data_IF_323673249450
#
_entry.id   IF_323673249450
#
_cell.length_a   1.000
_cell.length_b   1.000
_cell.length_c   1.000
_cell.angle_alpha   90.00
_cell.angle_beta   90.00
_cell.angle_gamma   90.00
#
_symmetry.space_group_name_H-M   'P 1'
#
loop_
_entity.id
_entity.type
_entity.pdbx_description
1 polymer ?
#
# COMPACT_ATOMS: atom_id res chain seq x y z
N UNK A 1 14.54 -40.92 57.92
CA UNK A 1 15.65 -41.79 57.70
C UNK A 1 16.99 -40.74 57.66
N UNK A 2 17.99 -41.10 58.66
CA UNK A 2 19.24 -40.96 58.69
C UNK A 2 19.76 -39.14 58.68
N UNK A 3 20.47 -38.58 59.74
CA UNK A 3 21.42 -38.48 60.69
C UNK A 3 21.39 -37.41 61.29
N UNK A 4 21.43 -37.24 62.77
CA UNK A 4 22.62 -36.97 63.87
C UNK A 4 22.80 -34.86 63.33
N UNK A 5 22.62 -34.73 64.65
CA UNK A 5 23.82 -34.29 65.94
C UNK A 5 24.50 -32.56 65.40
N UNK A 6 24.64 -31.84 66.21
CA UNK A 6 24.58 -31.94 67.87
C UNK A 6 23.93 -30.06 68.22
N UNK A 7 23.72 -30.36 69.46
CA UNK A 7 23.55 -29.42 70.18
C UNK A 7 25.00 -28.44 70.63
N UNK A 8 24.91 -26.75 70.73
CA UNK A 8 25.78 -26.27 71.89
C UNK A 8 25.25 -25.17 72.10
N UNK A 9 24.72 -25.35 73.63
CA UNK A 9 23.49 -24.09 74.40
C UNK A 9 24.97 -22.82 74.43
N UNK A 10 24.93 -21.54 73.63
CA UNK A 10 25.35 -20.78 74.93
C UNK A 10 24.48 -19.39 75.15
N UNK A 11 23.54 -19.39 75.86
CA UNK A 11 23.16 -18.05 76.58
C UNK A 11 24.18 -17.06 77.11
N UNK A 12 24.29 -16.17 76.29
CA UNK A 12 25.00 -14.86 76.59
C UNK A 12 24.22 -13.85 75.97
N UNK A 13 23.41 -12.67 76.75
CA UNK A 13 23.08 -11.83 77.41
C UNK A 13 22.93 -10.95 75.69
N UNK A 14 21.85 -9.97 76.12
CA UNK A 14 21.18 -9.22 75.31
C UNK A 14 21.85 -7.39 75.68
N UNK A 15 22.60 -7.28 74.96
CA UNK A 15 22.91 -5.68 74.98
C UNK A 15 22.99 -5.04 74.12
N UNK A 16 22.63 -3.84 73.66
CA UNK A 16 22.76 -3.10 72.53
C UNK A 16 21.83 -3.38 70.86
N UNK A 17 20.72 -2.62 70.90
CA UNK A 17 19.88 -2.61 69.90
C UNK A 17 20.63 -1.76 68.95
N UNK A 18 21.59 -2.23 67.85
CA UNK A 18 21.90 -1.58 66.54
C UNK A 18 21.17 -1.69 65.74
N UNK A 19 20.17 -1.42 65.33
CA UNK A 19 18.97 -1.28 64.18
C UNK A 19 20.42 -0.87 62.50
N UNK A 20 20.38 -2.52 62.24
CA UNK A 20 20.31 -2.44 60.95
C UNK A 20 20.02 -1.66 60.66
N UNK A 21 20.40 -0.45 59.09
CA UNK A 21 19.69 0.15 58.49
C UNK A 21 19.32 -1.00 57.36
N UNK A 22 17.69 -0.74 57.60
CA UNK A 22 17.16 -1.54 56.96
C UNK A 22 16.97 -0.26 55.60
N UNK A 23 18.04 -0.62 54.37
CA UNK A 23 18.17 -0.15 53.34
C UNK A 23 16.54 -0.05 52.90
N UNK A 24 16.03 0.66 53.37
CA UNK A 24 14.27 0.63 52.42
C UNK A 24 15.04 0.99 51.30
N UNK A 25 14.81 -0.34 50.43
CA UNK A 25 14.64 0.38 48.84
C UNK A 25 13.88 1.27 47.98
N UNK A 26 14.72 2.87 48.74
CA UNK A 26 14.30 3.82 47.72
C UNK A 26 14.14 3.91 46.68
N UNK A 27 14.88 2.85 45.80
CA UNK A 27 14.76 2.73 44.55
C UNK A 27 13.26 2.96 44.34
N UNK A 28 13.15 3.83 42.93
CA UNK A 28 11.69 3.98 42.15
C UNK A 28 12.02 2.80 41.05
N UNK A 29 10.84 1.50 41.70
CA UNK A 29 10.66 0.83 40.53
C UNK A 29 9.90 0.68 39.64
N UNK A 30 10.00 0.79 38.54
CA UNK A 30 9.11 1.06 37.34
C UNK A 30 9.15 -0.15 36.47
N UNK A 31 8.25 -0.73 36.44
CA UNK A 31 7.49 -2.17 35.42
C UNK A 31 6.91 -1.79 34.57
N UNK A 32 7.15 -1.46 33.19
CA UNK A 32 6.67 -1.13 32.12
C UNK A 32 5.57 -2.42 31.54
N UNK A 33 3.85 -2.04 30.91
CA UNK A 33 3.43 -3.00 30.25
C UNK A 33 3.45 -3.06 29.45
N UNK A 34 3.56 -4.01 28.31
CA UNK A 34 3.20 -3.64 26.73
C UNK A 34 2.06 -3.58 26.83
N UNK A 35 1.49 -2.91 25.77
CA UNK A 35 -0.13 -3.16 25.22
C UNK A 35 -0.21 -3.06 23.90
N UNK A 36 -0.54 -3.80 23.05
CA UNK A 36 -0.29 -3.92 21.74
C UNK A 36 -1.61 -4.07 20.66
N UNK A 37 -1.52 -3.61 19.48
CA UNK A 37 -2.65 -4.22 18.74
C UNK A 37 -2.09 -4.18 17.28
N UNK A 38 -2.25 -5.51 16.34
CA UNK A 38 -2.02 -5.68 15.07
C UNK A 38 -3.08 -5.43 13.89
N UNK A 39 -3.17 -5.03 12.96
CA UNK A 39 -3.80 -5.09 11.55
C UNK A 39 -3.18 -4.88 10.27
N UNK A 40 -3.42 -6.00 9.46
CA UNK A 40 -3.35 -6.22 8.64
C UNK A 40 -3.48 -5.02 7.35
N UNK A 41 -2.69 -4.52 6.29
CA UNK A 41 -2.69 -3.78 5.34
C UNK A 41 -3.87 -4.19 4.23
N UNK A 42 -5.17 -3.42 3.63
CA UNK A 42 -5.98 -3.82 3.16
C UNK A 42 -6.48 -3.07 2.36
N UNK A 43 -6.80 -3.15 1.11
CA UNK A 43 -6.88 -2.24 -0.07
C UNK A 43 -8.33 -2.92 -0.44
N UNK A 44 -9.16 -2.04 -1.57
CA UNK A 44 -10.39 -2.30 -2.40
C UNK A 44 -10.19 -1.65 -3.92
N UNK A 45 -9.66 -2.14 -4.83
CA UNK A 45 -9.37 -1.61 -6.04
C UNK A 45 -10.64 -1.33 -7.05
N UNK A 46 -11.05 -0.28 -7.53
CA UNK A 46 -12.19 0.44 -7.83
C UNK A 46 -11.87 0.64 -9.04
N UNK A 47 -12.42 0.03 -10.48
CA UNK A 47 -11.96 -0.13 -11.54
C UNK A 47 -13.85 0.47 -12.08
N UNK A 48 -13.80 1.16 -13.64
CA UNK A 48 -14.74 1.45 -14.18
C UNK A 48 -14.89 0.12 -15.24
N UNK A 49 -16.32 -0.64 -15.07
CA UNK A 49 -16.81 -1.75 -16.54
C UNK A 49 -16.45 -0.97 -17.55
N UNK A 50 -16.41 0.35 -18.22
CA UNK A 50 -16.44 0.41 -19.31
C UNK A 50 -15.98 1.82 -19.04
N UNK A 51 -15.67 2.28 -20.24
CA UNK A 51 -15.12 3.53 -20.57
C UNK A 51 -15.25 3.95 -22.28
N UNK A 52 -16.79 5.01 -22.43
CA UNK A 52 -17.34 5.40 -23.68
C UNK A 52 -15.92 6.43 -24.26
N UNK A 53 -15.69 5.71 -25.44
CA UNK A 53 -14.35 7.08 -26.53
C UNK A 53 -14.98 7.47 -26.96
N UNK A 54 -14.69 8.95 -27.48
CA UNK A 54 -15.47 9.98 -28.40
C UNK A 54 -14.61 9.71 -29.55
N UNK A 55 -14.95 10.23 -30.77
CA UNK A 55 -14.01 10.83 -31.99
C UNK A 55 -13.98 11.99 -31.90
N UNK A 56 -14.18 12.95 -31.66
CA UNK A 56 -13.71 14.10 -31.62
C UNK A 56 -13.61 14.85 -30.15
N UNK A 57 -13.53 14.49 -29.21
CA UNK A 57 -13.15 14.64 -27.75
C UNK A 57 -12.04 14.28 -27.24
N UNK A 58 -11.92 14.42 -26.23
CA UNK A 58 -11.18 13.53 -24.97
C UNK A 58 -11.54 12.92 -23.90
N UNK A 59 -11.88 11.45 -23.61
CA UNK A 59 -12.97 10.78 -22.83
C UNK A 59 -11.78 10.69 -21.53
N UNK A 60 -12.80 11.07 -20.46
CA UNK A 60 -12.17 11.06 -18.93
C UNK A 60 -12.35 9.43 -18.44
N UNK A 61 -11.66 8.72 -18.20
CA UNK A 61 -11.75 7.20 -17.48
C UNK A 61 -11.27 7.93 -16.11
N UNK A 62 -11.65 7.15 -15.00
CA UNK A 62 -11.40 7.01 -13.52
C UNK A 62 -10.73 5.71 -13.12
N UNK A 63 -9.38 5.35 -12.51
CA UNK A 63 -9.23 4.97 -11.79
C UNK A 63 -8.81 4.49 -9.84
N UNK A 64 -9.19 3.90 -9.44
CA UNK A 64 -8.40 4.32 -8.12
C UNK A 64 -9.17 3.13 -7.23
N UNK A 65 -9.10 3.52 -5.60
CA UNK A 65 -9.59 2.59 -4.39
C UNK A 65 -10.74 3.19 -4.09
N UNK A 66 -11.40 1.86 -3.69
CA UNK A 66 -12.98 2.88 -2.27
C UNK A 66 -12.68 2.41 -1.70
N UNK A 67 -11.41 1.66 -0.94
CA UNK A 67 -11.31 1.74 0.74
C UNK A 67 -9.68 1.64 0.32
N UNK A 68 -9.31 1.97 1.81
CA UNK A 68 -7.37 1.77 1.62
C UNK A 68 -7.25 1.94 3.40
N UNK A 69 -6.36 0.90 3.80
CA UNK A 69 -5.98 0.69 5.46
C UNK A 69 -4.82 0.20 5.06
N UNK A 70 -3.84 0.93 4.81
CA UNK A 70 -2.47 0.82 5.06
C UNK A 70 -1.18 1.32 5.73
N UNK A 71 -0.02 0.28 6.61
CA UNK A 71 0.64 0.89 7.55
C UNK A 71 1.55 2.31 6.91
N UNK A 72 2.11 3.39 7.83
CA UNK A 72 2.13 4.72 7.18
C UNK A 72 3.85 4.44 6.28
N UNK A 73 4.35 3.36 6.30
CA UNK A 73 5.95 2.86 5.84
C UNK A 73 4.80 2.10 4.47
N UNK A 74 4.47 2.26 4.13
CA UNK A 74 3.53 1.43 3.06
C UNK A 74 2.52 2.98 2.01
N UNK A 75 2.29 2.16 0.60
CA UNK A 75 1.61 2.52 -0.54
C UNK A 75 1.22 1.56 -1.32
N UNK A 76 -0.16 1.78 -1.75
CA UNK A 76 -1.04 0.99 -3.05
C UNK A 76 -0.31 1.69 -4.13
N UNK A 77 0.15 1.36 -4.92
CA UNK A 77 0.70 1.11 -6.20
C UNK A 77 0.09 0.57 -7.40
N UNK A 78 -1.02 1.67 -8.51
CA UNK A 78 -1.89 1.25 -9.35
C UNK A 78 -0.77 0.77 -10.68
N UNK A 79 -0.96 -0.11 -11.36
CA UNK A 79 -0.23 -0.26 -12.48
C UNK A 79 -0.96 -0.86 -13.67
N UNK A 80 -0.63 -0.51 -14.97
CA UNK A 80 -1.15 -0.87 -15.89
C UNK A 80 -0.40 -2.31 -16.30
N UNK A 81 -0.92 -3.27 -16.09
CA UNK A 81 -0.35 -4.59 -17.04
C UNK A 81 0.03 -5.11 -18.21
N UNK A 82 -1.40 -4.32 -19.12
CA UNK A 82 -1.91 -4.95 -20.34
C UNK A 82 -2.26 -4.20 -20.81
N UNK A 83 -2.99 -4.13 -22.22
CA UNK A 83 -3.99 -3.56 -23.04
C UNK A 83 -3.21 -1.92 -23.57
N UNK A 84 -2.36 -1.50 -23.62
CA UNK A 84 -1.71 -0.93 -23.73
C UNK A 84 -0.05 -1.13 -24.87
N UNK A 85 0.08 -0.63 -25.63
CA UNK A 85 0.87 -0.48 -26.62
C UNK A 85 2.28 0.21 -26.11
N UNK A 86 3.44 -0.23 -26.70
CA UNK A 86 4.56 0.71 -26.32
C UNK A 86 4.78 2.01 -26.89
N UNK A 87 3.58 2.83 -27.25
CA UNK A 87 3.32 3.87 -27.89
C UNK A 87 2.27 4.82 -26.39
N UNK A 88 1.83 3.95 -25.96
CA UNK A 88 0.41 4.53 -25.13
C UNK A 88 -0.62 4.45 -25.59
N UNK A 89 -0.42 3.63 -26.20
CA UNK A 89 -2.52 3.60 -27.02
C UNK A 89 -2.79 2.30 -26.60
N UNK A 90 -4.27 2.68 -25.87
CA UNK A 90 -4.77 1.46 -26.50
C UNK A 90 -5.68 0.72 -28.21
N UNK A 91 -5.75 -0.14 -28.23
CA UNK A 91 -6.61 -1.08 -30.01
C UNK A 91 -7.75 -1.28 -29.19
N UNK A 92 -8.88 -0.56 -29.83
CA UNK A 92 -9.96 -1.58 -30.11
C UNK A 92 -10.12 -2.16 -31.47
N UNK A 93 -11.02 -3.44 -31.56
CA UNK A 93 -11.17 -3.77 -32.49
C UNK A 93 -12.58 -4.39 -32.83
N UNK A 94 -13.14 -4.14 -34.23
CA UNK A 94 -14.83 -4.05 -34.39
C UNK A 94 -15.01 -5.67 -34.22
N UNK A 95 -15.90 -5.90 -32.90
CA UNK A 95 -16.75 -7.33 -32.93
C UNK A 95 -17.10 -8.18 -34.11
N UNK A 96 -17.03 -7.51 -35.10
CA UNK A 96 -17.76 -8.20 -36.81
C UNK A 96 -16.39 -8.38 -37.37
N UNK A 97 -15.87 -7.74 -37.40
CA UNK A 97 -14.65 -7.25 -38.52
C UNK A 97 -12.85 -7.65 -37.50
N UNK A 98 -12.39 -8.28 -37.38
CA UNK A 98 -11.04 -8.33 -36.61
C UNK A 98 -10.17 -7.43 -37.31
N UNK A 99 -9.85 -7.55 -38.84
CA UNK A 99 -9.06 -6.40 -39.55
C UNK A 99 -9.36 -4.80 -38.99
N UNK A 100 -10.98 -4.66 -38.74
CA UNK A 100 -11.28 -3.10 -38.86
C UNK A 100 -10.77 -2.78 -37.15
N UNK A 101 -9.61 -2.01 -36.85
CA UNK A 101 -9.24 -1.54 -35.48
C UNK A 101 -8.52 -0.18 -35.71
N UNK A 102 -9.40 0.55 -34.50
CA UNK A 102 -8.85 2.04 -34.10
C UNK A 102 -8.18 2.18 -33.03
N UNK A 103 -7.37 3.11 -32.32
CA UNK A 103 -6.33 3.49 -31.49
C UNK A 103 -7.04 4.85 -30.69
N UNK A 104 -6.69 4.43 -29.38
CA UNK A 104 -7.13 5.86 -28.39
C UNK A 104 -5.61 5.69 -27.49
N UNK A 105 -4.87 7.09 -27.92
CA UNK A 105 -3.38 7.19 -27.10
C UNK A 105 -4.01 7.92 -25.13
N UNK A 106 -3.25 6.86 -24.89
CA UNK A 106 -4.06 7.08 -22.71
C UNK A 106 -3.06 7.78 -22.24
N UNK A 107 -3.39 8.74 -21.63
CA UNK A 107 -2.62 9.50 -20.90
C UNK A 107 -2.76 9.83 -19.33
N UNK A 108 -1.86 10.20 -18.16
CA UNK A 108 -2.35 10.73 -16.74
C UNK A 108 -2.69 11.99 -16.60
N UNK A 109 -2.47 12.99 -17.94
CA UNK A 109 -2.73 14.46 -17.80
C UNK A 109 -3.16 14.77 -19.43
N UNK A 110 -4.20 15.56 -19.30
CA UNK A 110 -5.04 15.85 -20.80
C UNK A 110 -3.36 16.64 -21.59
N UNK A 111 -3.21 16.21 -22.89
CA UNK A 111 -2.08 16.46 -23.46
C UNK A 111 -0.61 15.89 -23.22
N UNK A 112 -0.76 15.80 -21.65
CA UNK A 112 0.69 15.13 -21.06
C UNK A 112 1.49 13.47 -21.99
N UNK A 113 2.30 13.30 -21.38
CA UNK A 113 3.30 12.26 -22.41
C UNK A 113 2.46 10.73 -22.38
N UNK A 114 2.15 10.14 -23.13
CA UNK A 114 1.47 8.94 -23.36
C UNK A 114 1.93 8.03 -22.15
N UNK A 115 0.56 7.41 -22.00
CA UNK A 115 1.34 6.14 -20.98
C UNK A 115 2.72 5.39 -21.53
N UNK A 116 3.46 4.69 -20.96
CA UNK A 116 4.20 3.67 -21.12
C UNK A 116 3.50 2.74 -21.02
N UNK A 117 3.52 0.94 -21.59
CA UNK A 117 3.82 -0.17 -20.67
C UNK A 117 4.16 -0.25 -19.78
N UNK A 118 3.34 -0.64 -18.61
CA UNK A 118 3.79 -1.66 -17.23
C UNK A 118 3.74 -0.04 -16.42
N UNK A 119 3.13 1.30 -16.80
CA UNK A 119 3.53 2.36 -16.52
C UNK A 119 2.81 2.41 -14.65
N UNK A 120 3.40 2.88 -13.82
CA UNK A 120 2.40 3.18 -12.47
C UNK A 120 1.42 4.56 -12.80
N UNK A 121 0.15 4.29 -12.35
CA UNK A 121 -0.79 5.34 -12.85
C UNK A 121 -1.23 6.14 -12.05
N UNK A 122 -1.19 5.25 -11.03
CA UNK A 122 -1.29 6.16 -9.17
C UNK A 122 -0.62 5.65 -8.22
N UNK A 123 -0.45 6.17 -7.24
CA UNK A 123 0.02 5.81 -5.86
C UNK A 123 -0.89 6.29 -4.55
N UNK A 124 -1.35 5.41 -3.91
CA UNK A 124 -2.20 6.41 -2.91
C UNK A 124 -1.19 6.11 -1.80
N UNK A 125 -1.93 6.53 -0.08
CA UNK A 125 -1.04 6.56 0.72
C UNK A 125 -2.01 6.55 1.72
N UNK A 126 -2.15 6.22 3.27
CA UNK A 126 -3.48 6.47 4.04
C UNK A 126 -4.00 7.67 4.23
N UNK A 127 -3.24 8.78 4.05
CA UNK A 127 -3.67 10.00 3.90
C UNK A 127 -4.16 10.87 2.99
N UNK A 128 -4.26 9.67 1.68
CA UNK A 128 -4.53 10.19 -0.04
C UNK A 128 -6.30 10.48 0.13
N UNK A 129 -6.59 11.77 -0.72
CA UNK A 129 -7.75 11.99 -0.65
C UNK A 129 -7.92 13.23 -2.18
N UNK A 130 -8.41 12.88 -2.95
CA UNK A 130 -8.99 11.66 -3.59
C UNK A 130 -8.17 10.28 -3.66
N UNK A 131 -9.07 8.98 -3.46
CA UNK A 131 -8.40 7.85 -4.09
C UNK A 131 -8.49 7.53 -5.33
N UNK A 132 -8.60 8.50 -6.56
CA UNK A 132 -8.41 8.30 -7.78
C UNK A 132 -7.38 9.18 -8.47
N UNK A 133 -7.32 8.35 -9.50
CA UNK A 133 -6.85 9.11 -10.59
C UNK A 133 -7.65 8.99 -12.06
N UNK A 134 -7.37 10.26 -12.62
CA UNK A 134 -7.91 10.44 -14.08
C UNK A 134 -7.22 9.49 -15.03
N UNK A 135 -7.59 9.18 -16.30
CA UNK A 135 -6.88 8.51 -17.40
C UNK A 135 -7.59 9.45 -18.81
N UNK A 136 -6.64 9.80 -19.47
CA UNK A 136 -7.46 10.71 -20.40
C UNK A 136 -6.95 9.86 -21.52
N UNK A 137 -8.15 9.48 -22.37
CA UNK A 137 -8.06 9.37 -23.64
C UNK A 137 -8.39 10.06 -24.87
N UNK A 138 -7.16 9.90 -25.99
CA UNK A 138 -7.29 10.86 -27.07
C UNK A 138 -8.76 10.24 -28.02
N UNK A 139 -9.07 11.59 -28.65
CA UNK A 139 -10.38 11.15 -29.29
C UNK A 139 -9.70 9.94 -30.42
N UNK A 140 -10.68 9.58 -31.01
CA UNK A 140 -10.34 8.10 -31.95
C UNK A 140 -10.46 8.37 -33.33
N UNK A 141 -10.93 9.86 -33.78
CA UNK A 141 -10.84 10.52 -35.22
C UNK A 141 -11.89 9.51 -36.09
N UNK A 142 -11.85 9.68 -37.21
CA UNK A 142 -12.53 9.10 -38.19
C UNK A 142 -12.33 7.96 -38.15
N UNK A 143 -13.51 7.22 -37.80
CA UNK A 143 -13.60 5.81 -37.37
C UNK A 143 -14.82 5.09 -38.00
N UNK A 144 -14.45 4.02 -38.82
CA UNK A 144 -15.47 3.68 -39.46
C UNK A 144 -16.98 3.14 -38.52
N UNK A 145 -18.25 3.40 -38.89
CA UNK A 145 -19.30 3.04 -38.25
C UNK A 145 -19.40 1.06 -37.49
N UNK A 146 -19.55 1.27 -36.17
CA UNK A 146 -19.09 -0.21 -36.41
C UNK A 146 -19.14 -0.29 -34.43
N UNK A 147 -18.96 -1.41 -33.56
CA UNK A 147 -18.96 -1.76 -32.28
C UNK A 147 -17.57 -1.86 -32.41
N UNK A 148 -16.59 -1.07 -31.70
CA UNK A 148 -15.33 -1.51 -31.21
C UNK A 148 -15.17 -1.55 -29.17
N UNK A 149 -14.63 -2.32 -29.40
CA UNK A 149 -14.02 -2.94 -27.92
C UNK A 149 -12.41 -3.28 -28.03
N UNK A 150 -11.72 -2.67 -26.89
CA UNK A 150 -10.88 -3.02 -25.87
C UNK A 150 -10.43 -2.96 -24.66
N UNK A 151 -9.41 -3.86 -23.94
CA UNK A 151 -9.34 -4.02 -22.72
C UNK A 151 -8.28 -2.87 -22.32
N UNK A 152 -7.96 -2.93 -21.17
CA UNK A 152 -6.70 -2.45 -20.31
C UNK A 152 -6.99 -3.27 -18.63
N UNK A 153 -5.48 -3.94 -18.75
CA UNK A 153 -5.72 -4.60 -17.14
C UNK A 153 -5.18 -3.57 -15.67
N UNK A 154 -5.60 -3.53 -15.57
CA UNK A 154 -4.82 -2.51 -13.83
C UNK A 154 -4.74 -3.74 -12.57
N UNK A 155 -3.39 -3.36 -12.02
CA UNK A 155 -3.25 -4.65 -11.09
C UNK A 155 -2.94 -3.26 -9.66
N UNK A 156 -3.77 -3.51 -8.69
CA UNK A 156 -2.98 -2.77 -7.46
C UNK A 156 -2.34 -3.50 -6.74
N UNK A 157 -0.71 -2.99 -5.64
CA UNK A 157 -0.31 -3.89 -4.96
C UNK A 157 0.12 -3.11 -4.04
N UNK A 158 0.51 -3.74 -2.14
CA UNK A 158 1.01 -2.79 -1.63
C UNK A 158 2.62 -2.45 -1.69
N UNK A 159 3.07 -1.46 -1.63
CA UNK A 159 4.49 -1.41 -1.84
C UNK A 159 5.05 -0.09 -0.19
N UNK A 160 6.23 -0.60 -0.32
CA UNK A 160 6.96 -0.35 1.08
C UNK A 160 7.60 1.50 0.12
N UNK A 161 7.40 2.51 1.44
CA UNK A 161 7.67 3.80 0.91
C UNK A 161 8.96 3.93 1.17
N UNK A 162 9.51 3.25 2.02
CA UNK A 162 11.44 2.86 2.44
C UNK A 162 11.74 2.84 1.12
N UNK A 163 12.44 3.56 0.43
CA UNK A 163 13.69 3.58 -0.34
C UNK A 163 14.85 2.85 0.20
N UNK A 164 15.41 1.66 0.18
CA UNK A 164 16.47 1.17 0.55
C UNK A 164 17.33 1.84 -0.18
N UNK A 165 17.79 2.89 0.01
CA UNK A 165 18.78 3.63 -0.54
C UNK A 165 19.95 4.03 0.17
N UNK A 166 20.28 3.41 1.36
CA UNK A 166 21.48 3.54 2.38
C UNK A 166 22.24 2.41 1.51
N UNK A 167 23.19 2.72 0.55
CA UNK A 167 24.85 2.19 0.35
C UNK A 167 25.31 2.97 1.29
N UNK A 168 25.67 2.13 2.59
CA UNK A 168 26.52 2.27 3.34
C UNK A 168 27.92 1.37 3.06
N UNK A 169 28.83 1.56 2.75
CA UNK A 169 30.27 1.19 3.01
C UNK A 169 31.10 1.96 2.15
#
# INVERSE_FOLDING_TARGET
MKKKMFAAMMVAVMTAGMVMPVSADTGTSSEDITVGYEEESTYMLSVPRDVTLSEDAVTTGTVGLSTINVSTTEKVQITVTSGISSEGAVTLTDTNDSENTCTSIVRLAQGGTPLTSDAVIAEFTMDSDPLTANLYFDPLGNVPAGTYSGQIVYQASIVSTDVSGVTGE
#
